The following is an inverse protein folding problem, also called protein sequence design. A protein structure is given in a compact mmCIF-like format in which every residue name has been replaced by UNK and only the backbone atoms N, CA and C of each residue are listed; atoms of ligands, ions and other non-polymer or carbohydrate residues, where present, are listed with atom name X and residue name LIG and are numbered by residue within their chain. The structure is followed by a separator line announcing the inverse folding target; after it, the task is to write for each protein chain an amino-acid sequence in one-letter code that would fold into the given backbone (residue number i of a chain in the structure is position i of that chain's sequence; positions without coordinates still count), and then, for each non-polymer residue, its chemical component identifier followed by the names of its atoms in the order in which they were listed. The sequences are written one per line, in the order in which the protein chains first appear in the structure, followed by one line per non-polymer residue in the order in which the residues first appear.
data_IF_609893903633
#
_entry.id   IF_609893903633
#
_cell.length_a   1.000
_cell.length_b   1.000
_cell.length_c   1.000
_cell.angle_alpha   90.00
_cell.angle_beta   90.00
_cell.angle_gamma   90.00
#
_symmetry.space_group_name_H-M   'P 1'
#
loop_
_entity.id
_entity.type
_entity.pdbx_description
1 polymer ?
#
# COMPACT_ATOMS: atom_id res chain seq x y z
N UNK A 1 -11.47 12.62 17.37
CA UNK A 1 -10.68 11.98 17.11
C UNK A 1 -10.52 10.86 17.64
N UNK A 2 -9.89 10.00 17.14
CA UNK A 2 -9.76 8.85 17.27
C UNK A 2 -8.09 7.84 16.86
N UNK A 3 -7.34 7.47 17.48
CA UNK A 3 -6.33 6.58 17.74
C UNK A 3 -6.27 4.80 17.56
N UNK A 4 -6.29 4.29 15.56
CA UNK A 4 -6.25 3.20 15.28
C UNK A 4 -5.21 2.15 16.39
N UNK A 5 -5.69 0.63 16.29
CA UNK A 5 -6.94 0.58 16.46
C UNK A 5 -8.21 0.54 17.37
N UNK A 6 -8.73 1.10 17.05
CA UNK A 6 -10.31 1.43 17.93
C UNK A 6 -10.80 0.16 18.21
N UNK A 7 -10.97 -0.24 19.45
CA UNK A 7 -11.98 -1.10 19.90
C UNK A 7 -13.22 -0.99 21.01
N UNK A 8 -12.65 -0.28 22.01
CA UNK A 8 -13.74 0.33 22.88
C UNK A 8 -14.78 1.29 22.72
N UNK A 9 -15.67 1.62 22.73
CA UNK A 9 -16.36 2.75 22.32
C UNK A 9 -16.15 4.04 22.66
N UNK A 10 -15.28 4.28 23.98
CA UNK A 10 -15.29 4.98 24.26
C UNK A 10 -13.49 5.84 23.59
N UNK A 11 -12.65 4.76 22.89
CA UNK A 11 -11.47 5.63 21.83
C UNK A 11 -11.75 6.32 20.60
N UNK A 12 -13.26 6.80 20.61
CA UNK A 12 -13.41 7.80 19.67
C UNK A 12 -13.85 8.83 20.85
N UNK A 13 -13.40 10.36 20.44
CA UNK A 13 -13.54 11.37 21.16
C UNK A 13 -13.99 12.42 20.40
N UNK A 14 -15.47 13.00 20.54
CA UNK A 14 -15.67 14.19 20.45
C UNK A 14 -15.26 15.23 21.00
N UNK A 15 -13.97 15.90 20.23
CA UNK A 15 -13.81 17.28 21.30
C UNK A 15 -13.94 18.78 20.80
N UNK A 16 -13.94 19.83 21.22
CA UNK A 16 -13.75 21.24 20.68
C UNK A 16 -12.59 21.48 20.52
N UNK A 17 -12.61 21.92 19.09
CA UNK A 17 -11.20 22.26 18.51
C UNK A 17 -11.06 23.69 18.64
N UNK A 18 -10.09 24.23 19.33
CA UNK A 18 -9.16 25.78 19.76
C UNK A 18 -8.45 25.96 18.62
N UNK A 19 -9.33 27.40 17.79
CA UNK A 19 -8.80 27.72 16.55
C UNK A 19 -7.70 28.86 16.92
N UNK A 20 -6.89 29.78 16.33
CA UNK A 20 -6.20 30.59 16.22
C UNK A 20 -5.69 31.03 17.49
N UNK A 21 -5.14 29.97 18.18
CA UNK A 21 -4.18 30.47 19.71
C UNK A 21 -2.99 30.92 18.80
N UNK A 22 -2.60 31.80 18.58
CA UNK A 22 -0.62 32.81 18.16
C UNK A 22 0.52 31.93 18.92
N UNK A 23 0.29 31.54 20.01
CA UNK A 23 1.27 31.17 20.58
C UNK A 23 1.63 29.95 19.87
N UNK A 24 0.46 29.08 19.36
CA UNK A 24 0.90 27.83 18.87
C UNK A 24 0.86 27.84 17.62
N UNK A 25 0.76 29.16 16.88
CA UNK A 25 0.79 29.08 15.18
C UNK A 25 2.15 28.35 14.30
N UNK A 26 3.24 28.62 15.04
CA UNK A 26 5.12 27.99 14.74
C UNK A 26 4.69 26.26 14.74
N UNK A 27 3.32 25.68 14.85
CA UNK A 27 3.49 23.72 15.33
C UNK A 27 2.74 23.45 13.70
N UNK A 28 2.68 23.12 13.14
CA UNK A 28 2.39 22.35 11.65
C UNK A 28 2.45 21.12 11.51
N UNK A 29 0.74 20.63 10.99
CA UNK A 29 0.66 19.45 10.37
C UNK A 29 1.19 18.60 11.74
N UNK A 30 0.53 18.77 12.78
CA UNK A 30 0.74 18.21 14.12
C UNK A 30 -0.76 18.36 14.90
N UNK A 31 -1.65 17.68 15.74
CA UNK A 31 -2.62 17.89 16.92
C UNK A 31 -1.88 18.60 18.46
N UNK A 32 -2.34 19.54 19.05
CA UNK A 32 -1.71 19.95 20.05
C UNK A 32 -2.86 19.69 21.14
N UNK A 33 -2.80 18.66 22.36
CA UNK A 33 -3.62 18.65 23.07
C UNK A 33 -3.46 19.37 24.40
N UNK A 34 -4.60 19.51 25.29
CA UNK A 34 -4.61 20.27 26.33
C UNK A 34 -3.91 19.30 27.39
N UNK A 35 -3.12 20.24 27.78
CA UNK A 35 -2.10 19.50 28.96
C UNK A 35 -3.43 19.53 30.77
N UNK A 36 -4.34 19.99 30.35
CA UNK A 36 -5.58 20.62 31.46
C UNK A 36 -6.48 19.44 31.07
N UNK A 37 -6.92 18.84 32.46
CA UNK A 37 -8.36 18.09 33.01
C UNK A 37 -7.55 17.03 33.72
N UNK A 38 -8.54 15.69 34.16
CA UNK A 38 -7.63 14.80 35.11
C UNK A 38 -6.85 13.65 34.61
N UNK A 39 -7.24 13.31 33.06
CA UNK A 39 -6.58 12.72 31.98
C UNK A 39 -6.40 12.81 30.98
N UNK A 40 -4.83 12.58 30.28
CA UNK A 40 -4.91 13.21 29.05
C UNK A 40 -5.63 12.46 28.04
N UNK A 41 -5.92 13.27 27.09
CA UNK A 41 -6.62 13.11 25.69
C UNK A 41 -6.20 11.66 25.33
N UNK A 42 -4.99 11.74 24.56
CA UNK A 42 -4.22 11.23 24.10
C UNK A 42 -4.60 9.38 24.69
N UNK A 43 -4.10 9.34 26.27
CA UNK A 43 -4.48 8.20 26.19
C UNK A 43 -5.96 7.48 26.69
N UNK A 44 -7.11 8.86 26.73
CA UNK A 44 -8.46 7.89 26.03
C UNK A 44 -8.62 7.64 25.01
N UNK A 45 -7.81 7.71 24.02
CA UNK A 45 -7.98 7.14 22.38
C UNK A 45 -6.83 6.07 22.13
N UNK A 46 -7.01 4.58 22.27
CA UNK A 46 -6.78 3.63 22.71
C UNK A 46 -5.60 3.32 23.78
N UNK A 47 -5.27 3.83 25.05
CA UNK A 47 -4.48 3.73 25.78
C UNK A 47 -2.82 4.94 24.91
N UNK A 48 -3.50 5.73 24.09
CA UNK A 48 -2.15 6.03 23.03
C UNK A 48 -1.20 7.14 24.23
N UNK A 49 -0.25 7.69 23.60
CA UNK A 49 0.53 8.98 24.03
C UNK A 49 0.90 9.85 22.99
N UNK A 50 2.32 10.40 23.20
CA UNK A 50 2.79 11.30 22.11
C UNK A 50 4.51 11.13 21.89
N UNK A 51 4.81 9.60 21.87
CA UNK A 51 5.57 8.97 21.34
C UNK A 51 6.25 8.60 20.05
N UNK A 52 5.16 9.10 19.34
CA UNK A 52 5.27 8.98 18.12
C UNK A 52 3.63 8.47 17.45
N UNK A 53 2.68 8.49 17.74
CA UNK A 53 1.19 7.99 18.14
C UNK A 53 0.61 8.89 17.00
N UNK A 54 -0.09 8.40 15.75
CA UNK A 54 -0.87 9.39 14.98
C UNK A 54 -2.37 9.02 15.13
N UNK A 55 -2.82 10.70 15.14
CA UNK A 55 -4.36 10.21 15.67
C UNK A 55 -5.20 10.66 13.90
N UNK A 56 -6.43 9.80 14.22
CA UNK A 56 -7.31 10.35 13.05
C UNK A 56 -8.17 11.31 13.66
N UNK A 57 -8.27 12.86 12.65
CA UNK A 57 -8.98 13.84 13.08
C UNK A 57 -9.62 13.81 11.99
N UNK A 58 -11.43 14.07 12.12
CA UNK A 58 -11.97 14.54 11.40
C UNK A 58 -12.81 15.47 12.10
N UNK A 59 -13.48 16.08 10.95
CA UNK A 59 -14.27 17.64 10.86
C UNK A 59 -15.39 17.62 10.37
N UNK A 60 -15.49 16.42 10.11
CA UNK A 60 -17.04 15.87 9.03
C UNK A 60 -17.94 15.68 10.11
N UNK A 61 -18.88 16.41 9.98
CA UNK A 61 -20.45 16.99 11.08
C UNK A 61 -21.15 15.47 10.93
N UNK A 62 -21.34 14.97 9.77
CA UNK A 62 -21.79 14.14 9.21
C UNK A 62 -21.83 12.35 10.10
N UNK A 63 -20.56 12.08 10.65
CA UNK A 63 -19.99 10.99 10.79
C UNK A 63 -19.56 11.10 12.48
N UNK A 64 -20.06 12.76 13.23
CA UNK A 64 -20.05 13.06 14.31
C UNK A 64 -20.40 11.41 15.43
N UNK A 65 -20.06 11.18 16.66
CA UNK A 65 -20.60 10.31 17.33
C UNK A 65 -21.62 11.25 18.25
N UNK A 66 -22.87 10.45 18.34
CA UNK A 66 -23.74 11.21 19.70
C UNK A 66 -22.96 11.80 20.70
N UNK A 67 -22.53 11.14 21.75
CA UNK A 67 -22.18 11.69 22.31
C UNK A 67 -20.57 10.76 22.83
N UNK A 68 -19.50 11.38 23.52
CA UNK A 68 -18.63 10.69 24.28
C UNK A 68 -19.01 9.13 25.04
N UNK A 69 -18.48 8.32 25.31
CA UNK A 69 -18.35 7.15 25.91
C UNK A 69 -17.33 7.07 27.07
N UNK A 70 -17.48 6.28 28.34
CA UNK A 70 -16.33 6.55 28.68
C UNK A 70 -15.47 5.79 28.24
N UNK A 71 -14.13 6.29 28.48
CA UNK A 71 -13.07 5.72 27.95
C UNK A 71 -12.08 4.48 28.73
N UNK A 72 -11.99 3.26 28.07
CA UNK A 72 -11.43 2.37 28.85
C UNK A 72 -10.36 2.72 29.65
N UNK A 73 -9.94 2.09 30.92
CA UNK A 73 -9.04 2.43 31.63
C UNK A 73 -7.11 1.46 30.84
N UNK A 74 -6.35 1.96 30.69
CA UNK A 74 -5.14 1.22 29.80
C UNK A 74 -4.11 1.45 30.75
N UNK A 75 -4.04 0.96 32.08
CA UNK A 75 -3.45 0.43 32.86
C UNK A 75 -2.14 -0.90 32.74
N UNK A 76 -0.69 -0.37 32.25
CA UNK A 76 -0.46 -1.58 32.16
C UNK A 76 -0.14 -2.46 33.29
N UNK A 77 -0.26 -3.69 32.65
CA UNK A 77 0.17 -4.70 34.09
C UNK A 77 1.74 -4.20 34.05
N UNK A 78 1.67 -4.73 35.66
CA UNK A 78 3.45 -5.18 36.02
C UNK A 78 3.85 -5.92 35.28
N UNK A 79 5.38 -5.25 35.17
CA UNK A 79 6.63 -6.07 34.51
C UNK A 79 6.76 -7.36 35.40
N UNK A 80 7.10 -8.55 34.63
CA UNK A 80 7.73 -9.28 34.96
C UNK A 80 9.12 -9.19 35.55
N UNK A 81 9.25 -8.95 36.96
CA UNK A 81 10.84 -8.82 37.42
C UNK A 81 11.78 -10.23 38.04
N UNK A 82 12.84 -10.80 36.97
CA UNK A 82 13.67 -11.67 37.28
C UNK A 82 14.40 -11.96 39.05
N UNK A 83 14.44 -10.55 39.43
CA UNK A 83 15.64 -9.91 40.51
C UNK A 83 16.68 -10.16 40.41
N UNK A 84 17.39 -10.87 39.08
CA UNK A 84 18.48 -11.47 38.15
C UNK A 84 19.19 -10.15 37.39
N UNK A 85 20.11 -10.71 36.66
CA UNK A 85 20.53 -9.77 35.68
C UNK A 85 19.98 -11.55 34.69
N UNK A 86 19.44 -10.69 33.24
CA UNK A 86 18.86 -11.24 32.63
C UNK A 86 19.90 -11.89 31.78
N UNK A 87 19.79 -13.80 31.69
CA UNK A 87 20.68 -14.31 30.42
C UNK A 87 20.03 -14.61 29.65
N UNK A 88 21.37 -15.67 28.68
CA UNK A 88 20.25 -16.26 26.77
C UNK A 88 18.98 -17.02 26.91
N UNK A 89 19.32 -17.64 28.42
CA UNK A 89 18.17 -18.85 27.99
C UNK A 89 16.85 -17.79 28.61
N UNK A 90 17.23 -16.59 29.16
CA UNK A 90 15.86 -16.09 29.36
C UNK A 90 14.97 -15.50 28.06
N UNK A 91 15.77 -14.88 27.14
CA UNK A 91 15.69 -14.68 25.93
C UNK A 91 14.93 -15.37 25.11
N UNK A 92 15.68 -16.56 25.19
CA UNK A 92 14.87 -18.08 24.42
C UNK A 92 13.74 -18.44 25.08
N UNK A 93 13.55 -18.21 26.31
CA UNK A 93 12.25 -18.80 26.90
C UNK A 93 11.09 -17.70 26.64
N UNK A 94 11.57 -16.27 26.21
CA UNK A 94 10.83 -15.44 25.95
C UNK A 94 10.25 -15.53 24.80
N UNK A 95 11.12 -16.25 23.90
CA UNK A 95 10.94 -16.27 22.66
C UNK A 95 10.17 -17.55 22.23
N UNK A 96 10.35 -18.02 22.85
CA UNK A 96 9.16 -19.70 22.77
C UNK A 96 7.62 -18.92 23.46
N UNK A 97 7.90 -18.43 24.23
CA UNK A 97 6.77 -17.95 24.84
C UNK A 97 5.50 -17.66 24.22
N UNK A 98 6.29 -16.38 23.31
CA UNK A 98 5.65 -15.04 22.25
C UNK A 98 5.13 -15.75 21.03
N UNK A 99 6.01 -16.74 20.76
CA UNK A 99 5.49 -17.16 19.48
C UNK A 99 4.52 -18.37 19.87
N UNK A 100 4.35 -18.88 20.88
CA UNK A 100 3.27 -20.03 21.57
C UNK A 100 1.93 -18.64 21.66
N UNK A 101 2.07 -17.34 22.21
CA UNK A 101 1.12 -17.03 22.75
C UNK A 101 0.70 -15.68 22.42
N UNK A 102 1.47 -15.48 21.34
CA UNK A 102 1.08 -13.79 20.20
C UNK A 102 -0.54 -14.55 19.87
N UNK A 103 -1.33 -14.02 20.90
CA UNK A 103 -2.99 -13.94 20.04
C UNK A 103 -3.65 -12.30 19.64
N UNK A 104 -3.01 -11.26 19.49
CA UNK A 104 -2.94 -10.14 19.38
C UNK A 104 -4.43 -10.20 18.13
N UNK A 105 -3.71 -10.89 16.82
CA UNK A 105 -4.69 -10.60 15.96
C UNK A 105 -5.64 -11.52 15.96
N UNK A 106 -5.79 -12.71 16.52
CA UNK A 106 -6.87 -13.61 16.82
C UNK A 106 -7.87 -12.90 18.03
N UNK A 107 -7.76 -12.25 18.72
CA UNK A 107 -8.38 -11.00 19.78
C UNK A 107 -9.27 -9.98 18.88
N UNK A 108 -8.20 -9.44 17.73
CA UNK A 108 -8.95 -8.18 16.68
C UNK A 108 -10.19 -9.35 15.86
N UNK A 109 -9.25 -10.03 14.99
CA UNK A 109 -10.36 -10.85 14.36
C UNK A 109 -12.05 -11.22 15.13
N UNK A 110 -11.87 -11.58 16.49
CA UNK A 110 -12.85 -12.18 17.06
C UNK A 110 -13.49 -10.65 17.61
N UNK A 111 -13.23 -9.96 18.21
CA UNK A 111 -14.14 -8.99 18.65
C UNK A 111 -14.38 -7.92 17.09
N UNK A 112 -13.86 -8.29 15.96
CA UNK A 112 -14.62 -7.39 14.93
C UNK A 112 -15.87 -8.25 14.17
N UNK A 113 -15.85 -9.57 14.40
CA UNK A 113 -17.32 -10.77 14.16
C UNK A 113 -18.16 -10.80 15.54
N UNK A 114 -17.46 -10.22 16.36
CA UNK A 114 -18.47 -10.42 17.78
C UNK A 114 -18.94 -9.06 17.69
N UNK A 115 -18.61 -7.71 17.46
CA UNK A 115 -19.07 -6.81 17.25
C UNK A 115 -20.16 -6.19 16.08
N UNK A 116 -19.87 -7.28 14.95
CA UNK A 116 -20.72 -7.60 13.64
C UNK A 116 -21.85 -8.47 13.90
N UNK A 117 -21.94 -9.81 14.88
CA UNK A 117 -22.92 -10.47 15.43
C UNK A 117 -23.53 -10.17 16.08
N UNK A 118 -23.42 -9.47 17.49
CA UNK A 118 -24.15 -8.42 18.42
C UNK A 118 -24.68 -7.29 17.83
N UNK A 119 -26.35 -7.25 18.36
CA UNK A 119 -27.00 -6.44 18.26
C UNK A 119 -26.92 -4.74 19.44
N UNK A 120 -25.84 -4.86 19.99
CA UNK A 120 -25.38 -3.94 21.02
C UNK A 120 -23.85 -3.26 19.89
N UNK A 121 -23.52 -4.17 19.20
CA UNK A 121 -22.04 -3.79 18.56
C UNK A 121 -21.01 -4.05 19.87
N UNK A 122 -19.96 -2.95 19.61
CA UNK A 122 -18.86 -2.90 20.38
C UNK A 122 -18.98 -2.96 21.80
N UNK A 123 -20.54 -2.14 22.28
CA UNK A 123 -20.89 -1.74 23.69
C UNK A 123 -21.60 -3.12 24.31
N UNK A 124 -21.16 -4.16 23.58
CA UNK A 124 -21.16 -5.78 24.11
C UNK A 124 -20.79 -6.08 24.99
N UNK A 125 -21.01 -6.58 26.19
CA UNK A 125 -19.88 -7.24 27.08
C UNK A 125 -18.97 -8.16 26.50
N UNK A 126 -19.04 -8.84 25.45
CA UNK A 126 -18.07 -10.00 24.72
C UNK A 126 -16.90 -9.04 24.52
N UNK A 127 -17.42 -7.70 22.92
CA UNK A 127 -16.77 -6.78 23.06
C UNK A 127 -15.78 -6.32 23.85
N UNK A 128 -15.87 -5.89 24.79
CA UNK A 128 -15.44 -4.77 26.47
C UNK A 128 -14.78 -5.82 26.73
N UNK A 129 -15.13 -6.89 27.12
CA UNK A 129 -13.71 -7.93 27.23
C UNK A 129 -12.88 -8.27 26.57
N UNK A 130 -12.98 -8.35 24.96
CA UNK A 130 -11.87 -8.28 24.31
C UNK A 130 -11.05 -7.13 23.76
N UNK A 131 -11.67 -5.95 23.74
CA UNK A 131 -10.83 -4.61 24.08
C UNK A 131 -9.94 -4.86 25.05
N UNK A 132 -10.40 -5.23 26.13
CA UNK A 132 -9.33 -5.35 27.69
C UNK A 132 -7.95 -6.47 27.10
N UNK A 133 -8.67 -7.65 26.67
CA UNK A 133 -7.79 -8.21 26.37
C UNK A 133 -6.86 -7.83 25.04
N UNK A 134 -7.22 -7.25 23.98
CA UNK A 134 -6.60 -7.01 23.18
C UNK A 134 -5.03 -5.87 23.75
N UNK A 135 -5.70 -5.20 24.90
CA UNK A 135 -4.84 -4.09 25.04
C UNK A 135 -3.82 -4.66 26.10
N UNK A 136 -4.16 -6.00 27.09
CA UNK A 136 -3.26 -6.93 27.47
C UNK A 136 -2.17 -7.32 26.44
N UNK A 137 -2.35 -8.19 25.16
CA UNK A 137 -1.98 -8.68 24.03
C UNK A 137 -1.22 -7.58 23.50
N UNK A 138 -1.56 -6.36 23.30
CA UNK A 138 -0.43 -5.45 23.11
C UNK A 138 0.63 -4.93 23.76
N UNK A 139 0.71 -5.18 24.68
CA UNK A 139 1.44 -4.89 26.10
C UNK A 139 2.18 -6.31 26.34
N UNK A 140 2.01 -7.11 25.85
CA UNK A 140 2.72 -8.87 26.08
C UNK A 140 4.40 -8.53 25.82
N UNK A 141 4.88 -7.84 24.92
CA UNK A 141 5.80 -7.51 24.36
C UNK A 141 7.11 -6.86 25.09
N UNK A 142 5.97 -5.94 25.76
CA UNK A 142 6.97 -5.29 27.28
C UNK A 142 6.41 -5.95 28.34
N UNK A 143 5.52 -6.80 28.79
CA UNK A 143 5.86 -6.92 30.17
C UNK A 143 6.04 -8.62 29.94
N UNK A 144 6.11 -8.66 29.44
CA UNK A 144 6.09 -10.89 29.07
C UNK A 144 5.07 -11.59 29.65
N UNK A 145 3.86 -10.97 29.54
CA UNK A 145 2.71 -11.53 30.34
C UNK A 145 1.42 -11.58 29.08
N UNK A 146 1.84 -13.08 28.79
CA UNK A 146 0.93 -13.23 27.97
C UNK A 146 -0.86 -13.43 27.87
N UNK A 147 -1.74 -12.92 27.01
CA UNK A 147 -3.20 -13.30 27.75
C UNK A 147 -3.30 -15.22 27.36
N UNK A 148 -3.96 -15.10 28.80
CA UNK A 148 -3.98 -16.65 28.87
C UNK A 148 -5.78 -17.19 28.81
N UNK A 149 -6.38 -16.33 28.97
CA UNK A 149 -8.05 -16.37 28.60
C UNK A 149 -8.29 -17.27 27.37
N UNK A 150 -9.10 -18.17 27.72
CA UNK A 150 -9.75 -18.99 26.75
C UNK A 150 -10.66 -17.92 25.46
N UNK A 151 -10.76 -18.15 24.43
CA UNK A 151 -11.39 -17.05 24.13
C UNK A 151 -12.50 -17.71 23.57
N UNK A 152 -13.82 -17.16 23.29
CA UNK A 152 -15.03 -17.52 22.62
C UNK A 152 -14.88 -17.86 21.03
N UNK A 153 -15.38 -18.95 20.99
CA UNK A 153 -15.32 -19.74 19.68
C UNK A 153 -16.79 -19.07 18.67
N UNK A 154 -16.73 -18.50 17.71
CA UNK A 154 -17.51 -18.37 17.05
C UNK A 154 -17.96 -19.36 15.96
N UNK A 155 -18.94 -19.69 15.86
CA UNK A 155 -19.46 -21.02 14.26
C UNK A 155 -19.67 -19.77 13.18
N UNK A 156 -19.89 -18.84 12.54
CA UNK A 156 -20.28 -18.25 11.90
C UNK A 156 -19.36 -16.95 11.77
N UNK A 157 -19.10 -16.53 10.77
CA UNK A 157 -18.11 -15.33 10.52
C UNK A 157 -18.95 -14.32 9.30
N UNK A 158 -18.60 -13.03 9.76
CA UNK A 158 -18.82 -12.05 8.62
C UNK A 158 -18.48 -12.43 7.59
N UNK A 159 -19.77 -12.21 6.21
CA UNK A 159 -18.94 -12.13 4.67
C UNK A 159 -17.95 -11.37 4.40
N UNK A 160 -17.44 -10.48 5.01
CA UNK A 160 -16.95 -9.32 4.64
C UNK A 160 -15.08 -9.74 5.34
N UNK A 161 -15.27 -10.55 6.17
CA UNK A 161 -13.61 -11.24 6.52
C UNK A 161 -13.53 -12.36 5.63
N UNK A 162 -14.20 -13.16 4.60
CA UNK A 162 -13.61 -13.78 3.71
C UNK A 162 -13.09 -15.25 4.37
N UNK A 163 -13.21 -15.83 5.42
CA UNK A 163 -13.13 -17.15 6.62
C UNK A 163 -13.39 -18.24 5.39
N UNK A 164 -12.40 -18.67 4.31
CA UNK A 164 -12.51 -19.87 3.49
C UNK A 164 -12.82 -21.16 3.78
N UNK A 165 -12.65 -21.32 5.46
CA UNK A 165 -12.48 -22.59 5.60
C UNK A 165 -13.93 -22.60 6.87
N UNK A 166 -14.64 -21.21 7.50
CA UNK A 166 -15.69 -21.63 8.48
C UNK A 166 -16.93 -20.75 7.40
N UNK A 167 -18.24 -21.67 7.76
CA UNK A 167 -19.18 -21.00 7.83
C UNK A 167 -19.14 -19.11 7.59
N UNK A 168 -20.06 -18.61 6.58
CA UNK A 168 -19.95 -17.26 6.35
C UNK A 168 -21.89 -16.45 6.59
N UNK A 169 -22.06 -15.12 7.11
CA UNK A 169 -23.58 -14.95 6.76
C UNK A 169 -23.25 -13.27 6.05
N UNK A 170 -24.07 -13.28 5.67
CA UNK A 170 -24.52 -11.77 4.91
C UNK A 170 -24.62 -10.76 5.76
N UNK A 171 -23.48 -10.08 6.61
CA UNK A 171 -23.39 -9.09 7.02
C UNK A 171 -24.89 -7.95 6.90
N UNK A 172 -25.49 -7.42 7.89
CA UNK A 172 -26.39 -6.33 7.32
C UNK A 172 -25.53 -5.31 7.84
N UNK A 173 -24.87 -4.88 8.47
CA UNK A 173 -24.36 -3.55 8.85
C UNK A 173 -23.79 -2.98 8.46
N UNK A 174 -22.77 -1.80 8.28
CA UNK A 174 -21.99 -0.73 7.34
C UNK A 174 -20.67 -1.57 6.70
N UNK A 175 -20.43 -2.38 7.18
CA UNK A 175 -19.02 -2.89 6.81
C UNK A 175 -19.19 -4.25 5.73
N UNK A 176 -20.28 -4.42 6.41
CA UNK A 176 -20.68 -5.78 5.20
C UNK A 176 -21.30 -5.01 3.90
N UNK A 177 -22.19 -3.90 4.03
CA UNK A 177 -22.85 -2.91 3.22
C UNK A 177 -21.67 -2.55 2.03
N UNK A 178 -20.71 -1.90 2.71
CA UNK A 178 -19.19 -1.27 1.99
C UNK A 178 -18.64 -2.50 1.44
N UNK A 179 -18.41 -3.74 1.79
CA UNK A 179 -17.31 -5.09 1.27
C UNK A 179 -18.54 -5.21 0.05
N UNK A 180 -19.76 -4.99 -0.17
CA UNK A 180 -20.46 -5.89 -0.88
C UNK A 180 -20.87 -4.67 -2.42
N UNK A 181 -21.21 -3.57 -1.89
CA UNK A 181 -20.78 -2.16 -2.88
C UNK A 181 -19.41 -1.74 -3.43
N UNK A 182 -18.38 -2.18 -2.53
CA UNK A 182 -17.14 -2.66 -3.25
C UNK A 182 -16.97 -3.51 -4.43
N UNK A 183 -17.28 -3.39 -5.57
CA UNK A 183 -17.58 -4.08 -6.69
C UNK A 183 -15.84 -4.41 -7.30
N UNK A 184 -15.24 -5.30 -6.21
CA UNK A 184 -13.99 -5.47 -6.82
C UNK A 184 -13.98 -7.32 -7.80
N UNK A 185 -15.32 -7.37 -7.66
CA UNK A 185 -15.74 -8.61 -9.01
C UNK A 185 -15.68 -8.31 -10.19
N UNK A 186 -15.87 -7.29 -10.65
CA UNK A 186 -16.37 -6.72 -11.90
C UNK A 186 -14.77 -6.36 -13.10
N UNK A 187 -13.63 -6.78 -12.17
CA UNK A 187 -12.14 -6.86 -12.74
C UNK A 187 -11.87 -8.21 -13.62
N UNK A 188 -12.73 -9.59 -13.58
CA UNK A 188 -12.79 -10.19 -14.33
C UNK A 188 -13.65 -10.30 -15.34
N UNK A 189 -14.08 -9.31 -15.22
CA UNK A 189 -15.45 -9.11 -16.51
C UNK A 189 -14.58 -7.70 -17.34
N UNK A 190 -13.98 -7.15 -17.00
CA UNK A 190 -13.85 -6.07 -17.74
C UNK A 190 -12.71 -6.98 -19.16
N UNK A 191 -13.16 -6.42 -20.07
CA UNK A 191 -12.47 -6.59 -21.38
C UNK A 191 -11.63 -6.20 -21.65
N UNK A 192 -11.10 -4.40 -21.06
CA UNK A 192 -10.11 -3.95 -20.72
C UNK A 192 -8.91 -4.77 -20.03
N UNK A 193 -8.66 -5.20 -19.31
CA UNK A 193 -8.16 -6.05 -18.74
C UNK A 193 -7.73 -7.19 -18.82
N UNK A 194 -8.23 -8.22 -19.79
CA UNK A 194 -8.44 -9.29 -20.51
C UNK A 194 -7.58 -8.45 -21.60
N UNK A 195 -6.38 -8.46 -21.86
CA UNK A 195 -5.33 -8.88 -22.49
C UNK A 195 -5.40 -10.05 -23.74
N UNK A 196 -6.45 -10.88 -24.18
CA UNK A 196 -6.41 -11.78 -25.37
C UNK A 196 -6.89 -11.00 -26.30
N UNK A 197 -5.31 -11.35 -27.09
CA UNK A 197 -5.44 -10.50 -28.49
C UNK A 197 -6.30 -10.24 -29.31
N UNK A 198 -6.70 -8.71 -29.95
CA UNK A 198 -6.80 -8.40 -30.82
C UNK A 198 -5.90 -7.47 -31.32
N UNK A 199 -5.45 -8.49 -32.83
CA UNK A 199 -4.07 -7.53 -33.35
C UNK A 199 -4.05 -6.00 -32.97
N UNK A 200 -2.75 -5.67 -32.16
CA UNK A 200 -2.55 -4.41 -31.65
C UNK A 200 -2.07 -3.98 -33.57
N UNK A 201 -2.85 -2.54 -33.55
CA UNK A 201 -2.59 -1.57 -34.45
C UNK A 201 -1.17 -0.88 -34.05
N UNK A 202 -0.12 -0.46 -34.94
CA UNK A 202 0.70 0.57 -34.39
C UNK A 202 0.15 1.71 -34.59
N UNK A 203 0.08 2.40 -34.24
CA UNK A 203 -0.31 3.85 -33.82
C UNK A 203 0.98 4.75 -34.62
N UNK A 204 0.91 5.24 -35.63
CA UNK A 204 1.49 5.82 -36.61
C UNK A 204 2.02 7.46 -36.32
N UNK A 205 1.42 7.79 -34.96
CA UNK A 205 1.85 9.37 -34.24
C UNK A 205 2.50 9.01 -33.66
N UNK A 206 3.15 7.78 -33.15
CA UNK A 206 4.48 7.48 -32.37
C UNK A 206 5.70 7.14 -33.59
N UNK A 207 5.69 7.15 -34.37
CA UNK A 207 6.34 7.13 -35.82
C UNK A 207 7.23 8.26 -36.25
N UNK A 208 8.21 8.26 -36.31
CA UNK A 208 9.77 9.11 -36.69
C UNK A 208 10.31 8.99 -37.59
N UNK A 209 10.30 9.46 -38.70
CA UNK A 209 11.23 9.35 -39.91
C UNK A 209 12.61 8.81 -39.62
N UNK A 210 13.04 7.88 -40.39
CA UNK A 210 14.53 7.35 -39.92
C UNK A 210 14.25 6.17 -38.90
N UNK A 211 13.58 5.73 -38.41
CA UNK A 211 13.40 4.93 -36.95
C UNK A 211 14.00 3.56 -37.70
N UNK A 212 13.48 3.05 -38.90
CA UNK A 212 14.38 1.83 -39.49
C UNK A 212 15.75 1.47 -39.74
N UNK A 213 16.68 2.61 -39.49
CA UNK A 213 17.95 2.71 -39.30
C UNK A 213 18.67 2.56 -38.02
N UNK A 214 17.33 2.54 -36.67
CA UNK A 214 17.56 2.54 -35.21
C UNK A 214 16.79 1.02 -34.80
N UNK A 215 16.39 0.47 -36.20
CA UNK A 215 15.49 -1.03 -36.29
C UNK A 215 16.47 -2.07 -35.95
N UNK A 216 17.61 -2.17 -35.53
CA UNK A 216 18.39 -2.87 -35.35
C UNK A 216 18.26 -3.93 -34.41
N UNK A 217 19.08 -5.13 -34.83
CA UNK A 217 18.96 -6.48 -33.92
C UNK A 217 19.14 -5.63 -32.15
N UNK A 218 19.98 -4.38 -32.24
CA UNK A 218 20.23 -4.07 -30.49
C UNK A 218 18.37 -3.60 -29.93
N UNK A 219 17.62 -2.62 -30.50
CA UNK A 219 16.76 -2.58 -29.72
C UNK A 219 15.94 -3.98 -29.35
N UNK A 220 15.74 -4.84 -30.31
CA UNK A 220 14.89 -5.93 -30.12
C UNK A 220 15.84 -6.80 -28.86
N UNK A 221 16.98 -6.53 -28.84
CA UNK A 221 17.61 -7.48 -27.29
C UNK A 221 17.20 -6.48 -26.48
N UNK A 222 17.77 -5.11 -26.38
CA UNK A 222 17.17 -3.91 -25.00
C UNK A 222 15.70 -4.53 -24.80
N UNK A 223 14.50 -4.39 -25.67
CA UNK A 223 13.64 -4.83 -25.30
C UNK A 223 13.15 -6.37 -24.52
N UNK A 224 14.08 -7.64 -25.20
CA UNK A 224 13.90 -8.82 -24.59
C UNK A 224 14.22 -8.84 -23.23
N UNK A 225 15.85 -7.65 -22.89
CA UNK A 225 16.30 -7.64 -21.55
C UNK A 225 15.01 -7.05 -20.65
N UNK A 226 14.80 -5.73 -20.76
CA UNK A 226 13.34 -5.16 -20.26
C UNK A 226 12.50 -6.27 -19.65
N UNK A 227 11.50 -6.97 -20.78
CA UNK A 227 10.97 -7.71 -20.74
C UNK A 227 11.13 -9.15 -20.00
N UNK A 228 12.53 -9.58 -19.81
CA UNK A 228 13.00 -10.31 -19.06
C UNK A 228 12.90 -10.06 -17.86
N UNK A 229 13.71 -8.64 -17.35
CA UNK A 229 13.68 -8.34 -15.70
C UNK A 229 11.77 -7.92 -15.42
N UNK A 230 10.70 -7.24 -16.40
CA UNK A 230 9.25 -7.45 -15.48
C UNK A 230 8.79 -8.71 -14.92
N UNK A 231 9.28 -10.09 -16.27
CA UNK A 231 8.52 -11.17 -16.05
C UNK A 231 9.10 -12.12 -14.84
N UNK A 232 10.44 -11.46 -14.31
CA UNK A 232 10.94 -11.61 -13.02
C UNK A 232 10.51 -11.20 -12.02
N UNK A 233 10.00 -10.26 -12.02
CA UNK A 233 8.81 -9.49 -11.01
C UNK A 233 7.84 -9.78 -11.07
N UNK A 234 6.64 -10.22 -12.02
CA UNK A 234 5.64 -10.71 -12.25
C UNK A 234 5.99 -12.27 -11.34
N UNK A 235 7.02 -12.85 -11.91
CA UNK A 235 6.89 -14.29 -11.19
C UNK A 235 7.30 -13.99 -9.59
N UNK A 236 7.68 -12.98 -9.38
CA UNK A 236 8.34 -12.86 -7.88
C UNK A 236 7.25 -12.28 -7.15
N UNK A 237 6.20 -11.63 -7.53
CA UNK A 237 5.31 -11.08 -6.86
C UNK A 237 4.14 -11.98 -7.27
N UNK A 238 3.96 -13.57 -8.13
CA UNK A 238 2.91 -13.85 -8.79
C UNK A 238 1.79 -13.40 -9.37
N UNK A 239 1.77 -12.70 -10.09
CA UNK A 239 1.03 -11.76 -10.98
C UNK A 239 0.83 -12.31 -12.27
N UNK A 240 -0.33 -11.87 -13.01
CA UNK A 240 -0.08 -12.37 -14.26
C UNK A 240 -0.35 -11.51 -15.27
N UNK A 241 -0.36 -10.27 -14.66
CA UNK A 241 -0.79 -9.00 -15.50
C UNK A 241 0.80 -7.99 -15.26
N UNK A 242 1.18 -7.72 -16.50
CA UNK A 242 2.03 -6.31 -16.66
C UNK A 242 1.58 -5.11 -16.15
N UNK A 243 0.79 -4.53 -16.18
CA UNK A 243 -0.09 -3.52 -15.66
C UNK A 243 0.15 -3.59 -14.45
N UNK A 244 -0.29 -4.21 -13.22
CA UNK A 244 0.21 -4.43 -11.84
C UNK A 244 1.63 -4.54 -11.68
N UNK A 245 2.82 -4.96 -12.02
CA UNK A 245 3.52 -4.19 -11.84
C UNK A 245 4.03 -3.08 -12.11
N UNK A 246 3.61 -2.75 -12.89
CA UNK A 246 4.45 -1.44 -13.58
C UNK A 246 3.30 0.31 -12.94
N UNK A 247 2.19 -0.33 -12.81
CA UNK A 247 1.75 0.96 -11.86
C UNK A 247 1.77 0.28 -10.27
N UNK A 248 2.55 -0.83 -10.49
CA UNK A 248 2.22 -1.16 -8.64
C UNK A 248 1.27 -1.44 -7.83
N UNK A 249 0.11 -1.88 -8.67
CA UNK A 249 -1.03 -2.13 -8.03
C UNK A 249 -1.42 -3.73 -8.23
N UNK A 250 -1.37 -4.01 -7.50
CA UNK A 250 -1.76 -5.53 -7.18
C UNK A 250 -3.48 -5.94 -6.98
N UNK A 251 -3.81 -6.55 -8.16
CA UNK A 251 -5.28 -6.94 -7.85
C UNK A 251 -5.38 -7.78 -7.52
N UNK A 252 -4.57 -8.98 -7.78
CA UNK A 252 -5.14 -10.17 -7.43
C UNK A 252 -4.96 -10.58 -5.94
N UNK A 253 -3.71 -10.01 -4.92
CA UNK A 253 -3.76 -9.81 -3.70
C UNK A 253 -4.81 -9.61 -3.26
N UNK A 254 -6.01 -10.12 -3.09
CA UNK A 254 -7.09 -10.16 -2.06
C UNK A 254 -6.92 -9.64 -0.72
N UNK A 255 -7.34 -8.57 -0.44
CA UNK A 255 -7.01 -7.68 1.34
C UNK A 255 -6.24 -8.41 1.97
N UNK A 256 -5.01 -8.65 2.49
CA UNK A 256 -4.82 -8.80 3.48
C UNK A 256 -4.10 -7.73 4.28
N UNK A 257 -4.36 -7.15 5.61
CA UNK A 257 -4.30 -5.99 6.33
C UNK A 257 -3.16 -4.81 6.18
N UNK A 258 -3.78 -3.44 6.39
CA UNK A 258 -2.52 -2.86 6.67
C UNK A 258 -1.12 -2.72 6.63
N UNK A 259 -0.15 -1.42 5.96
CA UNK A 259 1.04 -0.99 6.14
C UNK A 259 2.02 -2.40 5.25
N UNK A 260 1.57 -3.66 5.19
CA UNK A 260 2.22 -4.77 4.47
C UNK A 260 2.30 -4.52 3.11
N UNK A 261 0.70 -4.17 2.77
CA UNK A 261 0.91 -4.20 1.46
C UNK A 261 1.44 -2.68 0.72
N UNK A 262 1.30 -1.64 1.31
CA UNK A 262 2.02 -0.73 1.36
C UNK A 262 3.45 -0.93 0.83
N UNK A 263 4.23 -1.17 1.46
CA UNK A 263 5.56 -1.58 1.55
C UNK A 263 5.87 -2.51 0.29
N UNK A 264 4.75 -3.48 -0.36
CA UNK A 264 5.33 -4.11 -1.66
C UNK A 264 5.10 -3.40 -2.49
N UNK A 265 4.06 -2.52 -2.22
CA UNK A 265 3.82 -1.24 -3.61
C UNK A 265 5.33 -0.53 -3.93
N UNK A 266 5.42 0.25 -2.50
CA UNK A 266 6.57 0.98 -2.52
C UNK A 266 7.75 0.48 -3.30
N UNK A 267 8.25 -1.09 -2.65
CA UNK A 267 9.14 -1.97 -3.37
C UNK A 267 9.04 -2.05 -4.44
N UNK A 268 7.74 -2.52 -5.22
CA UNK A 268 7.66 -2.87 -6.74
C UNK A 268 7.55 -1.34 -7.27
N UNK A 269 7.09 -0.28 -6.63
CA UNK A 269 7.19 0.89 -7.17
C UNK A 269 8.57 1.57 -7.39
N UNK A 270 9.68 1.20 -6.45
CA UNK A 270 11.31 1.50 -6.71
C UNK A 270 11.54 0.71 -7.47
N UNK A 271 11.46 -0.89 -7.63
CA UNK A 271 12.16 -2.02 -8.30
C UNK A 271 11.50 -1.36 -10.02
N UNK A 272 10.58 -0.83 -10.17
CA UNK A 272 10.42 -0.18 -11.66
C UNK A 272 10.89 0.84 -12.03
N UNK A 273 10.98 1.58 -11.35
CA UNK A 273 11.40 2.92 -11.30
C UNK A 273 13.30 3.03 -11.78
N UNK A 274 13.97 1.74 -10.82
CA UNK A 274 15.17 1.76 -11.43
C UNK A 274 15.61 0.51 -12.40
N UNK A 275 14.37 -0.23 -12.98
CA UNK A 275 14.37 -0.84 -13.90
C UNK A 275 14.42 0.30 -14.95
N UNK A 276 13.12 1.13 -15.19
CA UNK A 276 12.82 2.22 -15.98
C UNK A 276 14.28 3.19 -16.28
N UNK A 277 14.67 3.26 -15.07
CA UNK A 277 16.45 4.45 -15.28
C UNK A 277 17.17 3.95 -15.49
N UNK A 278 17.45 2.57 -15.71
CA UNK A 278 18.15 1.60 -16.21
C UNK A 278 18.09 1.66 -17.81
N UNK A 279 17.03 1.12 -18.36
CA UNK A 279 16.96 1.27 -20.32
C UNK A 279 16.99 2.84 -20.03
N UNK A 280 16.82 4.01 -19.10
CA UNK A 280 16.85 5.49 -19.68
C UNK A 280 18.46 5.52 -20.03
N UNK A 281 19.02 5.24 -19.41
CA UNK A 281 20.72 5.48 -19.74
C UNK A 281 21.05 4.36 -20.87
N UNK A 282 21.17 3.18 -20.57
CA UNK A 282 21.06 2.46 -22.20
C UNK A 282 20.23 3.36 -23.02
N UNK A 283 19.11 3.92 -23.05
CA UNK A 283 18.96 4.61 -24.17
C UNK A 283 19.61 5.75 -24.63
N UNK A 284 20.31 6.58 -23.87
CA UNK A 284 21.19 7.39 -23.93
C UNK A 284 22.46 6.77 -24.68
N UNK A 285 23.00 5.55 -24.33
CA UNK A 285 24.21 5.26 -25.64
C UNK A 285 23.95 5.20 -26.85
N UNK A 286 24.89 5.79 -27.49
CA UNK A 286 24.96 6.21 -28.55
C UNK A 286 23.99 7.59 -29.21
N UNK A 287 23.59 8.38 -28.24
CA UNK A 287 23.12 9.90 -28.71
C UNK A 287 23.91 11.21 -28.22
N UNK A 288 24.77 10.47 -27.10
CA UNK A 288 25.69 11.66 -26.84
C UNK A 288 26.71 12.34 -27.51
N UNK A 289 25.89 13.40 -27.82
CA UNK A 289 27.00 14.58 -28.44
C UNK A 289 27.54 15.16 -27.01
N UNK A 290 28.89 15.48 -26.51
CA UNK A 290 29.43 16.10 -25.48
C UNK A 290 28.60 17.16 -24.55
N UNK A 291 27.65 16.68 -23.87
CA UNK A 291 27.13 17.77 -22.22
C UNK A 291 27.53 16.96 -21.23
N UNK A 292 28.54 17.60 -20.64
CA UNK A 292 29.05 17.46 -19.34
C UNK A 292 27.90 16.90 -18.02
N UNK A 293 28.26 15.82 -17.30
CA UNK A 293 27.84 15.18 -16.06
C UNK A 293 27.79 16.46 -15.58
N UNK A 294 26.66 17.45 -15.14
CA UNK A 294 25.71 17.35 -13.49
C UNK A 294 25.02 16.17 -13.25
N UNK A 295 26.09 15.41 -13.16
CA UNK A 295 25.39 14.18 -12.08
C UNK A 295 25.82 14.39 -10.86
N UNK A 296 25.48 15.38 -10.16
CA UNK A 296 25.91 15.73 -8.37
C UNK A 296 23.83 16.41 -8.33
N UNK A 297 23.02 15.67 -8.13
CA UNK A 297 21.86 16.26 -7.39
C UNK A 297 21.10 15.23 -6.64
N UNK A 298 21.76 14.38 -5.58
CA UNK A 298 21.18 13.81 -4.73
C UNK A 298 20.06 14.63 -3.89
N UNK A 299 18.81 14.31 -5.11
CA UNK A 299 17.74 15.14 -4.10
C UNK A 299 16.84 13.97 -4.15
N UNK A 300 16.12 13.99 -2.97
CA UNK A 300 14.99 12.73 -2.62
C UNK A 300 14.04 12.31 -3.13
N UNK A 301 13.61 11.85 -4.39
CA UNK A 301 12.98 11.16 -5.53
C UNK A 301 13.63 10.87 -6.78
N UNK A 302 13.30 9.84 -6.91
CA UNK A 302 13.72 8.80 -8.36
C UNK A 302 13.76 9.83 -9.70
N UNK A 303 13.80 10.50 -9.99
CA UNK A 303 13.26 11.35 -10.85
C UNK A 303 14.00 10.47 -12.42
N UNK A 304 13.27 10.50 -13.38
CA UNK A 304 13.64 9.70 -14.86
C UNK A 304 14.66 10.83 -14.99
N UNK A 305 15.91 10.14 -15.51
CA UNK A 305 16.84 10.47 -16.44
C UNK A 305 16.47 11.40 -17.48
N UNK A 306 16.66 12.66 -17.52
CA UNK A 306 16.27 13.33 -18.82
C UNK A 306 17.00 13.10 -19.93
N UNK A 307 16.47 12.71 -20.91
CA UNK A 307 16.52 12.50 -22.67
C UNK A 307 16.78 13.63 -23.50
N UNK A 308 17.38 13.95 -24.31
CA UNK A 308 17.38 15.47 -25.53
C UNK A 308 16.39 14.64 -26.07
N UNK A 309 15.61 15.66 -25.77
CA UNK A 309 15.12 15.71 -27.60
C UNK A 309 15.38 16.56 -28.87
N UNK A 310 15.94 14.85 -29.46
CA UNK A 310 16.68 15.58 -30.96
C UNK A 310 16.36 14.43 -31.72
N UNK A 311 16.53 14.40 -33.20
CA UNK A 311 15.88 13.88 -34.39
C UNK A 311 16.17 12.28 -34.23
N UNK A 312 17.86 12.38 -33.28
CA UNK A 312 18.06 10.49 -33.41
C UNK A 312 17.85 9.85 -32.05
N UNK A 313 17.54 10.63 -30.74
CA UNK A 313 16.52 10.32 -29.58
C UNK A 313 15.03 9.75 -29.92
N UNK A 314 13.94 10.75 -31.41
CA UNK A 314 13.14 10.36 -31.58
C UNK A 314 12.76 9.21 -32.60
N UNK A 315 13.96 9.08 -33.70
CA UNK A 315 14.15 7.87 -34.48
C UNK A 315 14.47 6.22 -33.79
N UNK A 316 15.04 6.46 -32.11
CA UNK A 316 15.15 5.43 -31.52
C UNK A 316 14.12 5.43 -30.81
N UNK A 317 13.57 6.29 -30.39
CA UNK A 317 12.32 5.32 -29.80
C UNK A 317 11.56 5.43 -29.66
N UNK A 318 10.88 5.79 -31.57
CA UNK A 318 10.01 5.26 -32.50
C UNK A 318 10.54 3.73 -33.20
N UNK A 319 11.87 3.69 -33.05
CA UNK A 319 12.64 1.78 -33.24
C UNK A 319 12.05 1.44 -31.72
N UNK A 320 12.03 1.72 -30.61
CA UNK A 320 12.07 1.37 -29.43
C UNK A 320 10.03 0.72 -29.20
N UNK A 321 9.26 1.50 -29.91
CA UNK A 321 7.63 1.58 -30.04
C UNK A 321 7.32 0.74 -31.07
N UNK A 322 8.28 0.31 -32.06
CA UNK A 322 8.16 -0.34 -33.77
C UNK A 322 8.16 -1.91 -33.26
N UNK A 323 9.26 -2.29 -32.17
CA UNK A 323 9.75 -3.36 -32.05
C UNK A 323 9.04 -4.35 -31.38
N UNK A 324 8.04 -3.09 -30.47
CA UNK A 324 7.65 -3.88 -29.30
C UNK A 324 6.00 -4.26 -29.74
N UNK A 325 5.34 -3.03 -30.60
CA UNK A 325 3.94 -3.72 -31.36
C UNK A 325 4.16 -4.00 -32.54
N UNK A 326 4.83 -3.78 -33.28
CA UNK A 326 5.16 -4.34 -34.89
C UNK A 326 5.78 -5.66 -34.50
N UNK A 327 6.42 -6.08 -33.60
CA UNK A 327 7.49 -7.37 -33.58
C UNK A 327 7.33 -8.18 -32.05
N UNK A 328 6.28 -8.83 -32.11
CA UNK A 328 6.16 -9.12 -30.93
C UNK A 328 6.93 -10.42 -30.38
N UNK A 329 7.33 -10.47 -29.42
CA UNK A 329 8.04 -11.44 -28.87
C UNK A 329 7.14 -13.26 -29.68
N UNK A 330 7.95 -13.64 -30.39
CA UNK A 330 7.27 -14.94 -30.70
C UNK A 330 6.79 -16.39 -29.74
N UNK A 331 8.18 -16.28 -27.74
CA UNK A 331 8.01 -17.26 -27.50
C UNK A 331 7.62 -17.45 -26.06
N UNK A 332 6.63 -16.13 -25.84
CA UNK A 332 5.88 -15.80 -24.84
C UNK A 332 3.92 -15.96 -24.82
N UNK A 333 3.67 -16.83 -23.88
CA UNK A 333 2.16 -16.63 -24.16
C UNK A 333 1.57 -15.67 -23.80
N UNK A 334 2.26 -14.48 -22.81
CA UNK A 334 1.79 -13.62 -22.53
C UNK A 334 2.84 -12.19 -23.70
N UNK A 335 2.10 -11.27 -23.97
CA UNK A 335 3.14 -9.97 -24.87
C UNK A 335 3.13 -8.91 -24.04
N UNK A 336 4.00 -8.70 -23.38
CA UNK A 336 4.62 -7.74 -22.85
C UNK A 336 4.54 -5.98 -23.46
N UNK A 337 3.94 -5.14 -23.69
CA UNK A 337 3.76 -3.60 -23.68
C UNK A 337 4.19 -2.23 -23.34
N UNK A 338 4.79 -2.64 -21.99
CA UNK A 338 5.66 -1.54 -21.56
C UNK A 338 6.69 -1.04 -21.74
N UNK A 339 7.50 -1.56 -22.42
CA UNK A 339 9.17 -1.50 -23.33
C UNK A 339 9.23 -0.08 -23.49
N UNK A 340 8.43 0.52 -24.80
CA UNK A 340 8.66 2.12 -25.09
C UNK A 340 8.31 2.73 -24.31
N UNK A 341 7.35 3.17 -23.52
CA UNK A 341 6.82 3.62 -22.24
C UNK A 341 8.15 4.24 -21.27
N UNK A 342 8.76 3.31 -21.67
CA UNK A 342 10.76 3.97 -20.62
C UNK A 342 10.71 5.48 -21.12
N UNK A 343 10.47 5.65 -22.47
CA UNK A 343 10.72 6.95 -22.90
C UNK A 343 9.76 7.67 -23.33
N UNK A 344 8.48 7.70 -22.88
CA UNK A 344 6.97 8.42 -23.08
C UNK A 344 7.81 9.60 -22.98
N UNK A 345 8.71 10.58 -22.60
CA UNK A 345 8.69 11.86 -23.22
C UNK A 345 8.89 11.72 -24.21
N UNK A 346 9.90 11.52 -24.99
CA UNK A 346 10.32 11.13 -26.20
C UNK A 346 9.12 10.91 -27.29
N UNK A 347 8.13 10.05 -26.95
CA UNK A 347 6.88 9.64 -27.84
C UNK A 347 6.08 10.79 -27.91
N UNK A 348 5.85 11.35 -26.97
CA UNK A 348 4.99 12.70 -26.64
C UNK A 348 5.56 13.81 -27.35
N UNK A 349 6.37 13.67 -27.28
CA UNK A 349 6.74 14.92 -28.80
C UNK A 349 6.85 14.80 -29.84
N UNK A 350 7.20 13.74 -30.54
CA UNK A 350 7.29 13.45 -31.54
C UNK A 350 5.61 13.18 -32.04
N UNK A 351 4.67 13.26 -31.22
CA UNK A 351 3.06 12.86 -31.27
C UNK A 351 2.98 14.33 -31.79
N UNK A 352 3.24 15.72 -30.56
CA UNK A 352 2.92 16.79 -30.27
C UNK A 352 3.05 17.38 -32.12
N UNK A 353 4.45 17.06 -32.10
CA UNK A 353 5.18 17.84 -33.43
C UNK A 353 4.13 17.46 -34.72
N UNK A 354 3.75 15.99 -34.75
CA UNK A 354 3.06 16.06 -36.01
C UNK A 354 1.99 16.15 -35.75
N UNK A 355 1.36 16.70 -34.91
CA UNK A 355 -0.08 17.46 -34.33
C UNK A 355 0.19 19.04 -35.11
N UNK A 356 1.36 19.30 -34.59
CA UNK A 356 1.61 20.78 -34.60
C UNK A 356 1.78 21.05 -36.39
N UNK A 357 2.13 19.86 -37.23
CA UNK A 357 2.44 20.22 -38.31
C UNK A 357 0.94 19.43 -39.26
N UNK A 358 0.08 19.20 -38.41
CA UNK A 358 -1.36 18.98 -39.32
C UNK A 358 -2.36 19.62 -38.78
N UNK A 359 -1.95 21.05 -38.14
CA UNK A 359 -3.15 21.72 -38.03
C UNK A 359 -1.91 23.18 -38.80
#
# INVERSE_FOLDING_TARGET
IARNPCLHPGDIRNVKVVVNVKELSHLKNCVVFSQKGNRPLPNMLAGGDLDGDEFFVCFDKRIFIPRNEEPMVYDSQGKEDLKRPVVMDDICNFFKNFMLNDRLGQIDNLHLAHADSNSKGVKSTGCIVLAELHSQAVDFNKTGIPVKTKLPNIDENPDFMEVKCKPSYKSEKILGKLYRNIKLHEYESDPILKYKEHKITVNDDFIFDGYQKCMDKEAIVIRNLYNGEIRKLMKTYRVNNESEIITAELLGIKQMEGRKNQHKRDVISDEVSNIINRYRKQFLNGIQDDTNNDSNNTNHGIKPIKIPINEKSKAKASAWYHVTYDHPEKDSNIILLSFPWVVSDILLAIRKEKHERTN
#
